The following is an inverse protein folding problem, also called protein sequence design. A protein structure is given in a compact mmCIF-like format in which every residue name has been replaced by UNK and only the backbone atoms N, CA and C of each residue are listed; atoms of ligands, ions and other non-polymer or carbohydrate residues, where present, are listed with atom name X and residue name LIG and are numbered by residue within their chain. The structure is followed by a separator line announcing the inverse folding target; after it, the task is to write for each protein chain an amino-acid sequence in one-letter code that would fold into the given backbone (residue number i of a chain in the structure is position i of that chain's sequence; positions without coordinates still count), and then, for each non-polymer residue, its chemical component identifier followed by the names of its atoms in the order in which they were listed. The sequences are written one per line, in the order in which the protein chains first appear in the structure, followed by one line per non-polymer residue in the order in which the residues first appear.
data_IF_587441536196
#
_entry.id   IF_587441536196
#
_cell.length_a   1.000
_cell.length_b   1.000
_cell.length_c   1.000
_cell.angle_alpha   90.00
_cell.angle_beta   90.00
_cell.angle_gamma   90.00
#
_symmetry.space_group_name_H-M   'P 1'
#
loop_
_entity.id
_entity.type
_entity.pdbx_description
1 polymer ?
#
# COMPACT_ATOMS: atom_id res chain seq x y z
N UNK A 1 14.95 12.86 -9.20
CA UNK A 1 15.35 12.47 -8.33
C UNK A 1 14.71 13.31 -6.69
N UNK A 2 14.78 12.41 -5.88
CA UNK A 2 13.97 12.97 -4.51
C UNK A 2 14.76 14.15 -4.38
N UNK A 3 15.65 14.29 -4.37
CA UNK A 3 16.71 15.77 -4.10
C UNK A 3 16.38 17.15 -5.10
N UNK A 4 15.73 16.54 -6.62
CA UNK A 4 15.79 17.32 -7.42
C UNK A 4 14.42 18.41 -6.62
N UNK A 5 13.68 18.33 -6.15
CA UNK A 5 12.40 18.74 -5.47
C UNK A 5 12.70 19.25 -3.98
N UNK A 6 13.88 19.22 -3.22
CA UNK A 6 14.39 19.01 -1.99
C UNK A 6 14.74 20.77 -2.00
N UNK A 7 13.83 21.06 -0.91
CA UNK A 7 14.26 22.47 -0.51
C UNK A 7 15.67 22.59 -0.25
N UNK A 8 16.50 23.64 -0.60
CA UNK A 8 18.03 24.23 0.11
C UNK A 8 17.94 24.26 1.62
N UNK A 9 17.27 24.51 2.10
CA UNK A 9 16.98 24.09 3.73
C UNK A 9 17.19 22.75 3.98
N UNK A 10 16.94 21.50 3.48
CA UNK A 10 17.31 20.73 3.35
C UNK A 10 18.80 19.81 3.49
N UNK A 11 18.84 20.25 2.07
CA UNK A 11 20.29 19.77 1.69
C UNK A 11 20.87 20.62 2.76
N UNK A 12 21.10 21.77 3.31
CA UNK A 12 21.60 22.24 4.83
C UNK A 12 21.59 22.13 5.99
N UNK A 13 20.49 21.38 6.39
CA UNK A 13 20.08 21.43 7.42
C UNK A 13 21.29 21.07 8.75
N UNK A 14 21.73 20.03 8.47
CA UNK A 14 22.70 19.81 9.56
C UNK A 14 24.22 19.91 9.19
N UNK A 15 24.45 20.32 7.95
CA UNK A 15 26.12 20.47 7.51
C UNK A 15 25.50 21.12 6.08
N UNK A 16 26.55 21.05 5.16
CA UNK A 16 26.97 21.21 3.85
C UNK A 16 26.05 19.94 3.45
N UNK A 17 24.85 19.74 2.15
CA UNK A 17 25.03 18.85 1.39
C UNK A 17 24.66 17.43 2.63
N UNK A 18 24.13 17.52 3.82
CA UNK A 18 23.51 16.87 4.92
C UNK A 18 22.46 15.85 3.98
N UNK A 19 21.04 16.81 3.30
CA UNK A 19 20.13 16.08 3.01
C UNK A 19 20.63 15.52 2.15
N UNK A 20 21.14 15.67 0.57
CA UNK A 20 21.72 14.64 -0.16
C UNK A 20 22.19 13.34 0.57
N UNK A 21 23.15 13.47 1.49
CA UNK A 21 23.84 12.11 1.85
C UNK A 21 23.32 11.67 2.54
N UNK A 22 22.00 12.19 2.73
CA UNK A 22 21.02 11.50 3.71
C UNK A 22 20.06 10.75 3.20
N UNK A 23 19.67 11.11 2.16
CA UNK A 23 18.93 10.55 0.52
C UNK A 23 19.64 9.50 0.17
N UNK A 24 20.96 9.90 -0.26
CA UNK A 24 21.79 8.57 -0.90
C UNK A 24 21.89 7.30 0.43
N UNK A 25 21.90 7.32 1.28
CA UNK A 25 22.44 6.68 2.19
C UNK A 25 21.04 5.65 2.31
N UNK A 26 19.54 6.26 2.19
CA UNK A 26 18.34 6.41 2.52
C UNK A 26 17.95 5.41 1.42
N UNK A 27 17.08 3.69 1.55
CA UNK A 27 16.49 2.93 0.65
C UNK A 27 15.71 3.70 0.33
N UNK A 28 15.58 4.22 -1.47
CA UNK A 28 14.05 4.44 -1.42
C UNK A 28 12.73 3.12 -1.33
N UNK A 29 12.42 3.12 -0.20
CA UNK A 29 11.17 2.17 -0.79
C UNK A 29 9.80 2.60 -1.15
N UNK A 30 10.40 2.64 -2.63
CA UNK A 30 9.26 3.75 -3.19
C UNK A 30 9.45 4.44 -4.76
N UNK A 31 8.84 4.70 -4.90
CA UNK A 31 7.47 5.09 -4.67
C UNK A 31 6.44 4.06 -5.21
N UNK A 32 5.70 4.10 -4.65
CA UNK A 32 4.73 3.01 -4.27
C UNK A 32 3.49 3.57 -5.39
N UNK A 33 2.94 3.00 -6.12
CA UNK A 33 1.30 3.16 -6.98
C UNK A 33 0.36 2.17 -6.91
N UNK A 34 -0.68 2.93 -6.64
CA UNK A 34 -2.18 2.27 -6.57
C UNK A 34 -3.07 2.51 -7.62
N UNK A 35 -3.78 1.96 -8.11
CA UNK A 35 -5.21 2.23 -8.82
C UNK A 35 -6.37 2.32 -7.79
N UNK A 36 -7.21 2.85 -8.05
CA UNK A 36 -8.07 2.58 -6.83
C UNK A 36 -9.55 3.05 -7.50
N UNK A 37 -10.72 2.24 -7.41
CA UNK A 37 -11.62 2.15 -7.68
C UNK A 37 -13.11 2.24 -6.68
N UNK A 38 -14.20 3.10 -6.78
CA UNK A 38 -15.40 2.80 -5.73
C UNK A 38 -16.22 1.77 -6.79
N UNK A 39 -16.95 0.86 -5.76
CA UNK A 39 -18.21 0.04 -5.73
C UNK A 39 -18.68 0.41 -4.83
N UNK A 40 -19.63 -0.65 -4.77
CA UNK A 40 -20.96 -0.83 -3.66
C UNK A 40 -21.22 -2.28 -3.35
N UNK A 41 -21.29 -2.24 -1.83
CA UNK A 41 -21.32 -3.87 -1.33
C UNK A 41 -22.14 -3.85 -0.18
N UNK A 42 -23.57 -4.36 -0.93
CA UNK A 42 -24.60 -4.66 0.43
C UNK A 42 -24.83 -2.91 1.50
N UNK A 43 -24.71 -2.26 -0.02
CA UNK A 43 -25.22 -0.52 0.35
C UNK A 43 -24.65 0.25 0.76
N UNK A 44 -22.96 -0.13 1.24
CA UNK A 44 -22.08 0.51 1.70
C UNK A 44 -20.87 0.39 0.44
N UNK A 45 -20.46 2.10 0.75
CA UNK A 45 -19.51 2.27 -0.63
C UNK A 45 -18.24 1.45 -0.27
N UNK A 46 -17.82 0.54 -1.35
CA UNK A 46 -16.74 0.12 -1.04
C UNK A 46 -15.24 0.17 -2.38
N UNK A 47 -14.34 0.66 -1.12
CA UNK A 47 -12.88 1.00 -2.04
C UNK A 47 -12.11 -0.28 -2.39
N UNK A 48 -11.59 -0.25 -3.55
CA UNK A 48 -10.94 -0.93 -4.20
C UNK A 48 -9.51 -0.49 -4.02
N UNK A 49 -8.44 -1.27 -3.96
CA UNK A 49 -7.27 -0.95 -4.47
C UNK A 49 -6.13 -1.71 -4.91
N UNK A 50 -5.31 -1.52 -5.75
CA UNK A 50 -4.70 -2.35 -6.99
C UNK A 50 -3.12 -1.97 -6.97
N UNK A 51 -2.71 -2.76 -6.24
CA UNK A 51 -0.94 -2.39 -6.20
C UNK A 51 0.07 -2.90 -7.18
N UNK A 52 0.46 -2.33 -7.50
CA UNK A 52 1.55 -3.45 -8.00
C UNK A 52 2.84 -3.54 -7.34
N UNK A 53 3.36 -4.48 -6.85
CA UNK A 53 4.10 -4.28 -6.34
C UNK A 53 5.59 -5.33 -6.51
N UNK A 54 7.02 -4.83 -6.61
CA UNK A 54 8.09 -5.81 -6.87
C UNK A 54 7.87 -6.71 -5.95
N UNK A 55 8.26 -7.85 -6.53
CA UNK A 55 8.48 -9.49 -5.61
C UNK A 55 10.08 -9.58 -6.06
N UNK A 56 10.91 -10.32 -5.34
CA UNK A 56 11.89 -11.17 -5.84
C UNK A 56 13.09 -10.25 -6.21
N UNK A 57 14.28 -11.03 -6.42
CA UNK A 57 15.42 -10.43 -7.52
C UNK A 57 15.79 -10.33 -8.78
N UNK A 58 14.01 -10.77 -9.30
CA UNK A 58 14.09 -10.75 -10.64
C UNK A 58 13.22 -9.66 -11.53
N UNK A 59 12.70 -8.92 -10.34
CA UNK A 59 11.87 -7.30 -10.48
C UNK A 59 10.86 -8.22 -10.80
N UNK A 60 9.61 -9.04 -11.03
CA UNK A 60 8.71 -8.95 -11.08
C UNK A 60 7.57 -8.57 -10.27
N UNK A 61 6.71 -8.31 -10.63
CA UNK A 61 5.27 -7.62 -10.42
C UNK A 61 4.68 -8.70 -9.65
N UNK A 62 4.05 -8.38 -8.66
CA UNK A 62 2.97 -9.11 -8.13
C UNK A 62 1.83 -7.97 -7.57
N UNK A 63 0.52 -8.30 -7.78
CA UNK A 63 -0.50 -7.78 -7.65
C UNK A 63 -1.31 -7.59 -6.28
N UNK A 64 -1.12 -6.92 -5.30
CA UNK A 64 -2.25 -7.29 -3.94
C UNK A 64 -3.39 -5.99 -4.59
N UNK A 65 -4.14 -6.67 -4.25
CA UNK A 65 -5.77 -6.37 -4.53
C UNK A 65 -6.29 -5.66 -2.77
N UNK A 66 -6.53 -4.94 -1.92
CA UNK A 66 -7.36 -4.41 -0.90
C UNK A 66 -9.02 -4.12 -1.18
N UNK A 67 -9.46 -4.77 -0.53
CA UNK A 67 -11.18 -4.24 -1.02
C UNK A 67 -11.29 -3.93 0.76
N UNK A 68 -11.86 -2.23 1.00
CA UNK A 68 -11.96 -1.84 2.52
C UNK A 68 -13.25 -1.23 2.60
N UNK A 69 -13.92 -1.43 3.73
CA UNK A 69 -15.39 0.00 3.70
C UNK A 69 -15.05 0.19 4.86
N UNK A 70 -16.08 1.47 5.15
CA UNK A 70 -15.85 2.27 6.31
C UNK A 70 -17.30 2.67 6.83
N UNK A 71 -17.43 2.18 7.79
CA UNK A 71 -18.57 2.09 8.67
C UNK A 71 -18.67 2.81 10.09
N UNK A 72 -20.04 3.32 10.88
CA UNK A 72 -19.27 4.22 12.12
C UNK A 72 -19.74 2.76 13.11
N UNK A 73 -20.37 1.52 12.79
CA UNK A 73 -20.91 0.79 14.12
C UNK A 73 -19.57 -0.75 13.80
N UNK A 74 -18.69 -0.69 14.61
CA UNK A 74 -17.76 -2.10 14.81
C UNK A 74 -18.51 -3.52 14.72
N UNK A 75 -20.06 -3.44 14.94
CA UNK A 75 -21.06 -4.62 14.84
C UNK A 75 -21.18 -4.55 13.20
N UNK A 76 -21.34 -4.14 12.71
CA UNK A 76 -21.76 -3.94 11.01
C UNK A 76 -20.11 -4.22 10.60
N UNK A 77 -19.03 -3.14 10.68
CA UNK A 77 -17.83 -3.83 10.30
C UNK A 77 -17.74 -5.38 10.46
N UNK A 78 -17.67 -5.72 11.41
CA UNK A 78 -17.60 -7.38 11.51
C UNK A 78 -18.49 -8.08 10.93
N UNK A 79 -19.81 -7.45 10.66
CA UNK A 79 -20.65 -8.54 9.77
C UNK A 79 -20.39 -8.34 8.35
N UNK A 80 -20.14 -7.17 7.84
CA UNK A 80 -20.16 -7.03 6.05
C UNK A 80 -18.46 -8.00 5.73
N UNK A 81 -17.41 -7.61 6.96
CA UNK A 81 -16.30 -7.81 6.72
C UNK A 81 -16.52 -9.58 6.32
N UNK A 82 -17.45 -10.25 7.20
CA UNK A 82 -17.34 -11.90 7.19
C UNK A 82 -18.34 -12.18 6.26
N UNK A 83 -18.95 -11.48 5.82
CA UNK A 83 -19.79 -11.79 3.84
C UNK A 83 -19.06 -11.04 2.87
N UNK A 84 -18.29 -10.31 3.00
CA UNK A 84 -17.21 -9.79 1.99
C UNK A 84 -16.40 -11.26 2.12
N UNK A 85 -15.74 -11.51 2.85
CA UNK A 85 -14.17 -12.46 2.80
C UNK A 85 -15.08 -14.18 2.14
N UNK A 86 -16.48 -14.48 2.86
CA UNK A 86 -17.12 -15.44 2.45
C UNK A 86 -17.25 -15.51 1.14
N UNK A 87 -17.59 -14.45 0.40
CA UNK A 87 -17.81 -14.00 -0.98
C UNK A 87 -16.72 -14.17 -1.96
N UNK A 88 -15.33 -13.77 -1.78
CA UNK A 88 -14.04 -13.42 -1.74
C UNK A 88 -13.52 -15.13 -2.05
N UNK A 89 -13.63 -15.80 -0.79
CA UNK A 89 -13.69 -17.62 -0.60
C UNK A 89 -14.06 -18.08 -1.64
N UNK A 90 -15.45 -17.81 -1.53
CA UNK A 90 -16.16 -18.80 -2.70
C UNK A 90 -15.89 -19.05 -4.09
N UNK A 91 -15.07 -17.17 -4.50
CA UNK A 91 -14.66 -16.99 -5.94
C UNK A 91 -13.21 -17.43 -5.83
N UNK A 92 -12.42 -18.14 -4.93
CA UNK A 92 -11.50 -18.40 -5.07
C UNK A 92 -10.15 -16.95 -4.81
N UNK A 93 -10.73 -16.21 -4.36
CA UNK A 93 -9.92 -14.91 -4.95
C UNK A 93 -9.25 -14.32 -3.35
N UNK A 94 -9.75 -14.58 -1.90
CA UNK A 94 -9.16 -14.60 -1.02
C UNK A 94 -7.85 -15.81 -0.74
N UNK A 95 -6.84 -14.62 -0.66
CA UNK A 95 -5.72 -15.59 -0.10
C UNK A 95 -5.80 -15.06 1.41
N UNK A 96 -5.95 -16.41 2.23
CA UNK A 96 -6.33 -16.21 3.92
C UNK A 96 -4.76 -16.23 4.31
N UNK A 97 -4.15 -15.24 4.19
CA UNK A 97 -2.89 -15.00 4.71
C UNK A 97 -2.89 -13.47 5.33
N UNK A 98 -2.10 -13.88 6.42
CA UNK A 98 -1.85 -12.14 6.92
C UNK A 98 -0.61 -11.82 5.49
N UNK A 99 -0.58 -10.42 5.56
CA UNK A 99 0.08 -9.46 4.66
C UNK A 99 0.26 -8.33 5.02
N UNK A 100 1.56 -8.03 5.26
CA UNK A 100 1.74 -6.38 6.17
C UNK A 100 2.07 -5.67 4.64
N UNK A 101 1.29 -5.05 3.91
CA UNK A 101 1.69 -3.91 2.91
C UNK A 101 3.45 -3.17 3.28
N UNK A 102 3.26 -2.63 4.30
CA UNK A 102 4.26 -2.04 4.47
C UNK A 102 5.80 -2.80 4.61
N UNK A 103 5.40 -4.00 5.25
CA UNK A 103 6.19 -5.20 5.02
C UNK A 103 7.04 -5.64 3.69
N UNK A 104 5.68 -5.62 3.11
CA UNK A 104 6.12 -6.40 1.76
C UNK A 104 6.68 -5.30 0.51
N UNK A 105 6.80 -3.65 1.55
CA UNK A 105 7.29 -3.12 0.12
C UNK A 105 8.36 -2.70 0.79
N UNK A 106 8.96 -2.81 2.06
CA UNK A 106 10.03 -2.61 2.82
C UNK A 106 11.24 -3.73 1.90
N UNK A 107 10.54 -5.00 1.81
CA UNK A 107 11.45 -6.20 1.64
C UNK A 107 11.55 -6.47 0.34
N UNK A 108 10.92 -5.66 -0.72
CA UNK A 108 11.14 -5.43 -2.19
C UNK A 108 11.65 -4.10 -3.29
N UNK A 109 11.52 -3.09 -2.11
CA UNK A 109 12.56 -2.07 -2.83
C UNK A 109 13.16 -1.88 -1.48
#
# INVERSE_FOLDING_TARGET
MLIDAAPDKFDNWKSNKWGTAALEISRPYGPVHAKRCIGIWNDTKLYIEVWPIRTGLDGKISYIVEASFKTASREVAMAERGKLAAYLEEKGWLLARDSLKTQLIMENY
#
